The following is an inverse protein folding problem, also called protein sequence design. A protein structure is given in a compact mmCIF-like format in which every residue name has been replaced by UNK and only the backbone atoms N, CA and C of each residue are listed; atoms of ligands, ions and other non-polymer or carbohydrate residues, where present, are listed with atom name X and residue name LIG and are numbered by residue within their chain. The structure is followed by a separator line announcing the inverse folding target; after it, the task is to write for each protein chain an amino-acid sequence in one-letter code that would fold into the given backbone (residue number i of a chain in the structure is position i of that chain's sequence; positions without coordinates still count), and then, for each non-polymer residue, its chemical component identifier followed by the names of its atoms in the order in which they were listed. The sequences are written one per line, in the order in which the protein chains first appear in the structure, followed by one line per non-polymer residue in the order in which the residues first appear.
data_IF_802306886639
#
_entry.id   IF_802306886639
#
_cell.length_a   1.000
_cell.length_b   1.000
_cell.length_c   1.000
_cell.angle_alpha   90.00
_cell.angle_beta   90.00
_cell.angle_gamma   90.00
#
_symmetry.space_group_name_H-M   'P 1'
#
loop_
_entity.id
_entity.type
_entity.pdbx_description
1 polymer ?
#
# COMPACT_ATOMS: atom_id res chain seq x y z
N UNK A 1 -20.19 -14.71 -2.56
CA UNK A 1 -21.61 -14.71 -1.69
C UNK A 1 -21.27 -14.13 0.24
N UNK A 2 -20.56 -13.20 -0.19
CA UNK A 2 -20.27 -12.54 1.02
C UNK A 2 -21.87 -11.58 1.84
N UNK A 3 -22.76 -11.50 1.15
CA UNK A 3 -24.01 -11.34 1.72
C UNK A 3 -25.11 -12.08 2.49
N UNK A 4 -24.25 -11.40 3.67
CA UNK A 4 -25.71 -12.27 4.75
C UNK A 4 -27.27 -11.62 4.51
N UNK A 5 -27.57 -12.27 4.15
CA UNK A 5 -29.39 -11.93 3.89
C UNK A 5 -30.38 -12.16 4.89
N UNK A 6 -30.58 -11.64 5.68
CA UNK A 6 -31.64 -11.83 6.34
C UNK A 6 -33.10 -11.38 6.24
N UNK A 7 -34.14 -12.31 5.97
CA UNK A 7 -35.57 -11.73 5.69
C UNK A 7 -36.56 -12.19 6.78
N UNK A 8 -36.95 -10.99 7.39
CA UNK A 8 -38.05 -11.31 8.09
C UNK A 8 -39.23 -10.82 7.80
N UNK A 9 -40.33 -11.62 7.93
CA UNK A 9 -42.10 -10.68 7.21
C UNK A 9 -42.43 -9.17 6.58
N UNK A 10 -41.34 -9.62 5.20
CA UNK A 10 -41.82 -8.89 4.62
C UNK A 10 -40.87 -7.39 4.25
N UNK A 11 -39.52 -7.79 5.27
CA UNK A 11 -38.69 -6.62 5.29
C UNK A 11 -37.08 -7.93 4.85
N UNK A 12 -36.12 -7.47 3.89
CA UNK A 12 -35.20 -7.90 3.48
C UNK A 12 -33.69 -7.05 3.80
N UNK A 13 -32.86 -7.34 4.86
CA UNK A 13 -31.62 -7.01 5.19
C UNK A 13 -30.33 -7.47 4.20
N UNK A 14 -29.84 -7.21 3.68
CA UNK A 14 -28.52 -7.29 3.26
C UNK A 14 -27.32 -6.67 3.89
N UNK A 15 -26.50 -7.67 4.50
CA UNK A 15 -25.14 -7.14 5.30
C UNK A 15 -24.05 -6.86 4.42
N UNK A 16 -23.39 -6.13 4.12
CA UNK A 16 -22.40 -5.71 3.02
C UNK A 16 -20.89 -5.69 3.81
N UNK A 17 -19.95 -6.59 3.68
CA UNK A 17 -18.81 -6.33 4.27
C UNK A 17 -18.14 -5.10 4.39
N UNK A 18 -17.30 -4.66 5.57
CA UNK A 18 -16.97 -3.53 5.88
C UNK A 18 -15.54 -3.20 6.07
N UNK A 19 -14.56 -2.34 5.87
CA UNK A 19 -13.32 -2.50 6.84
C UNK A 19 -13.31 -1.10 7.77
N UNK A 20 -12.44 -0.91 8.44
CA UNK A 20 -12.14 0.40 9.03
C UNK A 20 -10.49 0.56 9.13
N UNK A 21 -10.28 2.03 8.38
CA UNK A 21 -8.81 2.51 8.33
C UNK A 21 -8.29 2.43 10.03
N UNK A 22 -8.87 2.81 11.04
CA UNK A 22 -8.12 2.50 12.42
C UNK A 22 -8.22 1.30 13.09
N UNK A 23 -8.54 0.16 12.37
CA UNK A 23 -8.14 -1.50 12.44
C UNK A 23 -6.88 -1.70 11.78
N UNK A 24 -6.29 -1.07 10.92
CA UNK A 24 -5.24 -1.33 9.56
C UNK A 24 -3.92 -1.11 10.54
N UNK A 25 -3.06 -1.92 11.17
CA UNK A 25 -1.35 -1.88 11.40
C UNK A 25 -0.50 -2.84 10.66
N UNK A 26 0.46 -2.05 10.79
CA UNK A 26 1.13 -1.29 10.76
C UNK A 26 0.41 -0.01 10.34
N UNK A 27 0.57 1.19 10.29
CA UNK A 27 0.38 2.35 9.51
C UNK A 27 1.58 2.93 8.85
N UNK A 28 3.35 2.84 9.23
CA UNK A 28 4.36 3.36 8.78
C UNK A 28 5.22 2.08 8.29
N UNK A 29 5.58 2.16 6.77
CA UNK A 29 6.69 0.42 6.59
C UNK A 29 7.53 1.42 5.62
N UNK A 30 8.60 0.50 5.55
CA UNK A 30 9.75 0.61 4.54
C UNK A 30 9.10 0.48 2.98
N UNK A 31 10.11 1.54 2.46
CA UNK A 31 9.62 1.04 1.19
C UNK A 31 10.89 0.04 0.59
N UNK A 32 11.08 -0.81 1.20
CA UNK A 32 12.12 -1.99 0.62
C UNK A 32 10.36 -3.14 0.52
N UNK A 33 9.33 -3.13 1.06
CA UNK A 33 8.18 -3.35 0.98
C UNK A 33 8.28 -5.19 1.41
N UNK A 34 7.61 -6.12 1.33
CA UNK A 34 7.35 -7.54 2.30
C UNK A 34 6.79 -7.46 3.60
N UNK A 35 6.55 -5.76 4.19
CA UNK A 35 5.58 -6.00 5.27
C UNK A 35 4.17 -6.42 5.57
N UNK A 36 3.83 -7.01 6.30
CA UNK A 36 2.47 -7.44 6.43
C UNK A 36 1.57 -6.37 7.24
N UNK A 37 0.67 -5.91 6.44
CA UNK A 37 -0.85 -5.08 7.26
C UNK A 37 -1.55 -5.86 7.23
N UNK A 38 -2.24 -5.76 8.39
CA UNK A 38 -3.72 -6.25 9.30
C UNK A 38 -4.81 -5.23 9.08
N UNK A 39 -5.64 -5.49 8.01
CA UNK A 39 -6.73 -5.12 8.26
C UNK A 39 -8.61 -5.59 8.99
N UNK A 40 -8.87 -4.91 9.85
CA UNK A 40 -9.62 -5.24 10.87
C UNK A 40 -11.17 -4.79 9.66
N UNK A 41 -12.24 -5.11 10.26
CA UNK A 41 -13.24 -5.13 9.52
C UNK A 41 -14.63 -6.05 10.01
N UNK A 42 -15.63 -6.48 8.92
CA UNK A 42 -16.78 -7.51 9.48
C UNK A 42 -17.06 -7.92 8.11
N UNK A 43 -17.47 -9.06 8.42
CA UNK A 43 -17.84 -9.79 7.19
C UNK A 43 -17.20 -10.33 6.09
N UNK A 44 -16.16 -10.59 6.15
CA UNK A 44 -14.82 -10.82 5.34
C UNK A 44 -15.66 -12.58 4.91
N UNK A 45 -15.42 -12.83 3.80
CA UNK A 45 -15.74 -14.39 3.37
C UNK A 45 -14.51 -14.90 2.45
N UNK A 46 -14.24 -15.90 2.82
CA UNK A 46 -12.83 -16.38 2.27
C UNK A 46 -13.26 -16.72 0.20
N UNK A 47 -14.53 -16.90 -0.17
CA UNK A 47 -14.95 -17.28 -1.05
C UNK A 47 -14.64 -16.30 -2.04
N UNK A 48 -14.70 -14.90 -0.95
CA UNK A 48 -14.46 -13.72 -1.80
C UNK A 48 -12.91 -13.46 -2.10
N UNK A 49 -12.07 -12.93 -3.49
CA UNK A 49 -11.14 -12.78 -3.69
C UNK A 49 -10.74 -10.79 -3.11
N UNK A 50 -10.55 -10.31 -2.11
CA UNK A 50 -9.87 -9.12 -2.28
C UNK A 50 -8.61 -8.67 -2.49
N UNK A 51 -8.97 -7.83 -2.63
CA UNK A 51 -7.27 -7.04 -3.20
C UNK A 51 -6.59 -5.84 -2.76
N UNK A 52 -5.56 -5.56 -2.43
CA UNK A 52 -5.34 -4.29 -1.53
C UNK A 52 -4.73 -3.43 -2.65
N UNK A 53 -5.08 -1.98 -3.12
CA UNK A 53 -4.89 -1.12 -3.95
C UNK A 53 -3.97 0.02 -2.95
N UNK A 54 -2.92 0.27 -3.62
CA UNK A 54 -2.21 0.68 -3.01
C UNK A 54 -1.63 1.86 -4.06
N UNK A 55 -1.75 3.41 -3.86
CA UNK A 55 -1.47 4.44 -4.32
C UNK A 55 -1.10 5.60 -3.61
N UNK A 56 -0.50 6.42 -4.52
CA UNK A 56 0.23 7.80 -3.62
C UNK A 56 -0.28 9.08 -4.37
N UNK A 57 -1.44 9.88 -3.93
CA UNK A 57 -1.25 11.40 -4.57
C UNK A 57 -0.41 12.33 -5.08
N UNK A 58 -0.01 12.74 -5.88
CA UNK A 58 1.12 13.95 -6.18
C UNK A 58 0.73 15.10 -5.37
N UNK A 59 1.44 15.65 -4.93
CA UNK A 59 0.77 17.10 -4.39
C UNK A 59 -0.21 18.24 -5.38
N UNK A 60 0.11 17.83 -6.81
CA UNK A 60 -0.93 18.68 -7.44
C UNK A 60 -1.73 18.69 -7.67
N UNK A 61 -2.71 17.37 -7.09
CA UNK A 61 -4.12 16.82 -7.26
C UNK A 61 -4.45 16.17 -8.52
N UNK A 62 -3.23 16.06 -9.52
CA UNK A 62 -2.83 15.38 -10.70
C UNK A 62 -2.40 13.72 -10.36
N UNK A 63 -3.52 13.32 -9.92
CA UNK A 63 -3.01 11.50 -10.13
C UNK A 63 -2.53 11.36 -10.89
N UNK A 64 -1.00 11.08 -11.44
CA UNK A 64 -0.61 10.20 -12.58
C UNK A 64 -1.49 9.60 -13.45
N UNK A 65 -2.46 10.79 -14.06
CA UNK A 65 -3.12 9.79 -15.16
C UNK A 65 -2.21 9.90 -16.19
N UNK A 66 -1.30 8.53 -16.35
CA UNK A 66 -0.64 7.58 -17.43
C UNK A 66 -2.16 7.93 -18.01
N UNK A 67 -2.13 9.05 -19.24
CA UNK A 67 -2.95 8.98 -20.19
C UNK A 67 -3.05 7.79 -21.44
N UNK A 68 -4.58 6.96 -21.18
CA UNK A 68 -4.68 5.92 -21.99
C UNK A 68 -4.09 5.67 -22.96
N UNK A 69 -3.11 5.14 -22.95
CA UNK A 69 -3.01 4.16 -24.68
C UNK A 69 -4.09 3.48 -24.72
N UNK A 70 -4.65 3.32 -26.14
CA UNK A 70 -5.93 2.73 -26.38
C UNK A 70 -5.98 1.24 -26.40
N UNK A 71 -5.40 0.61 -25.46
CA UNK A 71 -5.58 -0.23 -24.42
C UNK A 71 -6.57 -0.76 -23.28
N UNK A 72 -7.60 -0.71 -23.34
CA UNK A 72 -8.62 -1.13 -22.02
C UNK A 72 -8.11 -1.72 -21.01
N UNK A 73 -6.79 -2.62 -21.39
CA UNK A 73 -6.85 -3.42 -20.41
C UNK A 73 -5.76 -2.60 -19.32
N UNK A 74 -5.00 -1.89 -19.96
CA UNK A 74 -4.06 -0.26 -19.08
C UNK A 74 -4.76 0.38 -18.88
N UNK A 75 -5.83 1.05 -18.85
CA UNK A 75 -6.74 1.81 -18.49
C UNK A 75 -7.34 1.58 -16.68
N UNK A 76 -7.19 0.66 -16.29
CA UNK A 76 -7.72 0.40 -15.08
C UNK A 76 -6.07 0.10 -14.21
N UNK A 77 -4.91 0.03 -14.58
CA UNK A 77 -3.83 -0.27 -14.44
C UNK A 77 -3.27 1.09 -13.50
N UNK A 78 -3.84 2.40 -14.28
CA UNK A 78 -3.34 3.58 -13.97
C UNK A 78 -3.86 4.38 -13.22
N UNK A 79 -5.12 3.18 -12.40
CA UNK A 79 -5.21 4.13 -10.70
C UNK A 79 -4.80 3.60 -9.51
N UNK A 80 -4.00 2.57 -9.58
CA UNK A 80 -3.04 1.89 -8.40
C UNK A 80 -1.78 1.84 -8.98
N UNK A 81 -0.75 1.93 -8.03
CA UNK A 81 0.61 1.65 -7.99
C UNK A 81 0.67 0.62 -8.05
N UNK A 82 0.17 -0.12 -7.47
CA UNK A 82 -0.16 -2.28 -7.10
C UNK A 82 -0.88 -2.27 -6.53
N UNK A 83 -1.52 -3.70 -6.53
CA UNK A 83 -2.81 -4.40 -6.22
C UNK A 83 -1.80 -5.86 -6.15
N UNK A 84 -2.36 -5.80 -4.65
CA UNK A 84 -2.02 -6.76 -3.94
C UNK A 84 -2.84 -8.03 -3.38
N UNK A 85 -3.20 -9.04 -4.08
CA UNK A 85 -3.98 -10.10 -3.19
C UNK A 85 -4.27 -9.92 -1.97
N UNK A 86 -5.20 -10.01 -1.37
CA UNK A 86 -5.20 -9.79 0.90
C UNK A 86 -5.67 -11.11 1.04
N UNK A 87 -5.13 -11.53 1.85
CA UNK A 87 -5.85 -12.97 2.80
C UNK A 87 -6.96 -13.09 3.30
N UNK A 88 -7.61 -13.49 3.55
CA UNK A 88 -8.66 -13.62 4.69
C UNK A 88 -8.17 -14.84 5.86
N UNK A 89 -7.99 -14.05 7.51
CA UNK A 89 -7.53 -14.65 8.42
C UNK A 89 -8.58 -15.11 9.22
N UNK A 90 -9.93 -14.01 9.08
CA UNK A 90 -11.13 -14.25 9.55
C UNK A 90 -12.03 -13.45 9.19
N UNK A 91 -13.68 -13.51 9.88
CA UNK A 91 -15.03 -12.45 9.09
C UNK A 91 -14.24 -11.44 9.76
N UNK A 92 -12.92 -11.09 10.56
CA UNK A 92 -12.97 -10.21 10.65
C UNK A 92 -11.90 -9.19 10.54
N UNK A 93 -10.83 -10.37 9.92
CA UNK A 93 -9.37 -9.70 9.77
C UNK A 93 -9.37 -10.46 8.42
N UNK A 94 -8.40 -9.46 7.24
CA UNK A 94 -7.40 -9.22 6.48
C UNK A 94 -6.42 -9.07 6.14
N UNK A 95 -4.97 -9.77 5.67
CA UNK A 95 -3.84 -9.31 5.98
C UNK A 95 -3.40 -8.98 4.07
N UNK A 96 -2.75 -7.69 3.87
CA UNK A 96 -1.62 -7.80 2.98
C UNK A 96 -0.39 -7.70 3.05
N UNK A 97 0.51 -8.38 2.24
CA UNK A 97 2.01 -7.86 1.72
C UNK A 97 1.73 -6.12 1.09
N UNK A 98 2.64 -5.35 1.89
CA UNK A 98 3.27 -4.38 0.94
C UNK A 98 3.77 -5.03 -0.06
N UNK A 99 3.86 -3.94 -1.18
CA UNK A 99 4.84 -4.18 -3.01
C UNK A 99 5.74 -3.46 -2.05
N UNK A 100 7.01 -3.86 -3.36
CA UNK A 100 8.49 -3.12 -3.11
C UNK A 100 7.94 -1.53 -3.41
N UNK A 101 7.98 -0.41 -2.55
CA UNK A 101 8.00 0.97 -3.26
C UNK A 101 8.35 1.61 -4.10
N UNK A 102 7.94 2.00 -5.64
CA UNK A 102 8.95 2.22 -6.15
C UNK A 102 9.58 3.64 -6.35
N UNK A 103 8.62 4.57 -5.62
CA UNK A 103 8.87 6.06 -5.40
C UNK A 103 9.87 6.59 -4.16
N UNK A 104 9.38 7.61 -3.95
CA UNK A 104 10.32 8.69 -3.06
C UNK A 104 9.54 8.34 -1.52
N UNK A 105 10.12 8.12 -0.20
CA UNK A 105 9.42 8.00 1.04
C UNK A 105 8.40 9.35 0.72
N UNK A 106 6.65 8.87 1.31
CA UNK A 106 5.80 9.55 1.28
C UNK A 106 5.17 9.32 2.79
N UNK A 107 4.39 10.60 3.00
CA UNK A 107 3.49 10.38 4.22
C UNK A 107 1.79 10.13 4.23
N UNK A 108 1.81 10.27 2.56
CA UNK A 108 0.50 10.68 1.64
C UNK A 108 0.21 9.47 1.20
N UNK A 109 0.76 8.25 1.11
CA UNK A 109 0.84 7.04 0.48
C UNK A 109 -0.39 6.44 1.16
N UNK A 110 -1.50 6.47 -0.05
CA UNK A 110 -3.06 5.25 0.47
C UNK A 110 -2.98 3.94 -0.17
N UNK A 111 -4.24 3.70 0.32
CA UNK A 111 -4.73 2.17 0.27
C UNK A 111 -6.18 2.15 0.18
N UNK A 112 -7.02 1.38 -0.75
CA UNK A 112 -8.20 1.01 -1.00
C UNK A 112 -8.15 -0.41 -0.86
N UNK A 113 -9.19 -0.91 -0.30
CA UNK A 113 -9.89 -2.39 0.32
C UNK A 113 -10.79 -2.92 -1.21
N UNK A 114 -10.39 -3.25 -2.25
CA UNK A 114 -11.03 -3.90 -3.42
C UNK A 114 -11.47 -5.61 -3.08
N UNK A 115 -13.05 -5.98 -3.85
CA UNK A 115 -13.18 -7.13 -3.87
C UNK A 115 -13.80 -7.78 -5.57
N UNK A 116 -13.41 -8.74 -5.74
CA UNK A 116 -13.95 -9.12 -7.23
C UNK A 116 -15.05 -10.13 -7.07
N UNK A 117 -16.41 -9.10 -7.40
CA UNK A 117 -17.16 -9.74 -7.02
C UNK A 117 -18.06 -10.82 -7.95
N UNK A 118 -17.65 -10.91 -9.61
CA UNK A 118 -17.81 -12.00 -10.11
C UNK A 118 -16.64 -13.48 -10.81
N UNK A 119 -15.53 -13.08 -10.09
CA UNK A 119 -14.35 -13.94 -10.07
C UNK A 119 -13.71 -14.01 -11.45
N UNK A 120 -14.34 -13.56 -12.49
CA UNK A 120 -13.58 -13.27 -14.18
C UNK A 120 -13.06 -12.48 -14.62
N UNK A 121 -12.89 -11.28 -13.96
CA UNK A 121 -12.11 -9.85 -14.59
C UNK A 121 -11.80 -8.86 -14.15
N UNK A 122 -10.85 -8.60 -14.27
CA UNK A 122 -9.62 -7.35 -13.54
C UNK A 122 -10.64 -6.16 -14.08
N UNK A 123 -11.35 -6.24 -14.32
CA UNK A 123 -11.90 -4.79 -14.95
C UNK A 123 -13.27 -4.88 -14.15
N UNK A 124 -13.82 -5.36 -13.33
CA UNK A 124 -15.04 -5.06 -11.86
C UNK A 124 -14.45 -5.18 -10.93
N UNK A 125 -13.57 -4.49 -9.86
CA UNK A 125 -13.57 -4.74 -8.61
C UNK A 125 -13.85 -3.47 -8.24
N UNK A 126 -14.74 -3.34 -7.15
CA UNK A 126 -15.71 -3.15 -6.28
C UNK A 126 -15.09 -2.55 -5.06
N UNK A 127 -15.38 -1.30 -4.62
CA UNK A 127 -14.81 -0.91 -3.27
C UNK A 127 -15.79 -1.77 -2.01
N UNK A 128 -14.78 -2.52 -1.09
CA UNK A 128 -15.05 -2.97 0.09
C UNK A 128 -15.96 -1.34 0.69
N UNK A 129 -17.14 -1.20 1.64
CA UNK A 129 -17.62 0.05 2.21
C UNK A 129 -16.45 0.34 3.38
N UNK A 130 -16.19 1.29 3.52
CA UNK A 130 -15.54 1.66 4.52
C UNK A 130 -16.38 2.27 5.64
N UNK A 131 -15.69 2.46 6.67
CA UNK A 131 -16.63 2.19 8.27
C UNK A 131 -16.33 3.96 8.23
N UNK A 132 -15.50 4.76 8.22
CA UNK A 132 -15.01 5.65 8.74
C UNK A 132 -13.90 6.59 7.84
N UNK A 133 -13.46 5.80 6.38
CA UNK A 133 -12.76 6.91 5.83
C UNK A 133 -12.78 6.21 4.03
N UNK A 134 -12.48 7.03 3.42
CA UNK A 134 -12.52 6.29 1.88
C UNK A 134 -11.45 5.44 1.58
N UNK A 135 -10.31 5.50 2.18
CA UNK A 135 -9.25 5.12 2.16
C UNK A 135 -8.26 5.12 3.39
N UNK A 136 -7.20 3.93 3.43
CA UNK A 136 -6.30 3.72 4.78
C UNK A 136 -4.92 4.56 3.99
N UNK A 137 -4.56 6.07 5.01
CA UNK A 137 -3.66 6.24 4.48
C UNK A 137 -2.16 6.28 5.32
N UNK A 138 -1.04 6.36 5.13
CA UNK A 138 0.12 5.34 5.49
C UNK A 138 1.32 6.19 5.15
N UNK A 139 2.58 6.00 5.97
CA UNK A 139 3.53 5.97 5.88
C UNK A 139 4.71 5.62 5.37
N UNK A 140 5.21 5.59 4.34
CA UNK A 140 6.26 4.94 3.75
C UNK A 140 7.95 5.67 3.50
N UNK A 141 8.70 5.00 4.68
CA UNK A 141 9.86 5.30 4.86
C UNK A 141 11.46 5.13 4.11
N UNK A 142 12.30 5.74 4.26
CA UNK A 142 13.21 5.11 3.46
C UNK A 142 14.15 4.12 4.42
N UNK A 143 14.36 2.92 3.19
CA UNK A 143 15.09 1.68 3.74
C UNK A 143 16.59 1.65 3.67
N UNK A 144 17.19 1.67 4.63
CA UNK A 144 18.91 1.22 3.66
C UNK A 144 18.95 -0.18 3.52
N UNK A 145 19.52 -0.71 2.25
CA UNK A 145 19.60 -2.23 1.82
C UNK A 145 20.94 -2.88 2.00
N UNK A 146 22.34 -1.55 1.67
CA UNK A 146 23.53 -2.17 1.75
C UNK A 146 24.37 -0.85 1.71
N UNK A 147 25.49 -0.94 2.59
CA UNK A 147 26.04 0.00 2.63
C UNK A 147 27.68 -0.56 2.28
N UNK A 148 28.36 -0.21 1.23
CA UNK A 148 29.88 -0.61 0.31
C UNK A 148 30.42 0.73 -0.02
N UNK A 149 32.06 0.53 0.57
CA UNK A 149 32.85 -0.47 1.59
C UNK A 149 32.13 -0.34 3.12
N UNK A 150 32.53 -1.52 3.63
CA UNK A 150 32.10 -1.50 5.25
C UNK A 150 33.20 -1.32 5.88
N UNK A 151 34.52 -0.78 4.78
CA UNK A 151 35.76 -0.21 5.99
C UNK A 151 36.09 0.60 5.24
N UNK A 152 37.00 1.63 5.51
CA UNK A 152 37.40 2.81 4.93
C UNK A 152 38.81 3.13 5.94
N UNK A 153 39.49 4.29 5.26
CA UNK A 153 40.73 4.93 5.62
C UNK A 153 40.51 5.50 7.06
N UNK A 154 41.15 5.59 7.82
CA UNK A 154 41.03 6.37 9.07
C UNK A 154 41.80 8.00 8.18
N UNK A 155 41.99 8.06 7.15
CA UNK A 155 43.04 8.91 6.60
C UNK A 155 41.71 10.18 5.82
N UNK A 156 40.55 9.45 5.85
CA UNK A 156 39.17 9.54 5.39
C UNK A 156 39.37 9.84 3.53
N UNK A 157 38.23 10.67 2.91
CA UNK A 157 38.43 11.02 1.27
C UNK A 157 38.02 9.32 0.30
N UNK A 158 37.32 8.32 1.37
CA UNK A 158 37.09 7.10 0.85
C UNK A 158 35.05 7.52 0.32
N UNK A 159 35.12 7.22 -0.95
CA UNK A 159 33.40 7.12 -0.89
C UNK A 159 32.93 6.14 -0.85
N UNK A 160 31.75 6.34 -0.13
CA UNK A 160 30.75 5.33 0.11
C UNK A 160 29.30 4.89 -0.94
N UNK A 161 29.22 3.74 -1.22
CA UNK A 161 28.27 4.13 -1.59
C UNK A 161 26.81 3.00 -0.51
N UNK A 162 25.41 4.08 -0.53
CA UNK A 162 24.57 3.05 0.19
C UNK A 162 23.71 2.84 -1.07
N UNK A 163 22.85 1.64 -0.70
CA UNK A 163 22.09 1.56 -1.65
C UNK A 163 20.58 0.98 -0.38
N UNK A 164 19.34 1.31 -1.33
CA UNK A 164 18.41 0.66 -0.12
C UNK A 164 16.91 1.97 -1.67
N UNK A 165 16.01 2.25 -0.65
CA UNK A 165 14.58 1.87 -1.47
C UNK A 165 14.07 3.31 -0.49
N UNK A 166 13.08 4.22 -1.75
CA UNK A 166 12.49 5.52 -1.19
C UNK A 166 13.38 6.60 -0.90
N UNK A 167 14.78 7.02 -1.73
CA UNK A 167 15.34 7.65 -1.49
C UNK A 167 14.80 9.08 -2.62
N UNK A 168 14.24 10.02 -2.05
CA UNK A 168 13.91 11.26 -2.52
C UNK A 168 15.43 11.63 -3.18
N UNK A 169 15.78 11.81 -4.36
CA UNK A 169 16.38 12.57 -5.23
C UNK A 169 16.72 14.56 -4.83
N UNK A 170 15.53 14.72 -4.60
CA UNK A 170 15.43 15.99 -3.71
C UNK A 170 15.45 16.66 -2.64
N UNK A 171 15.53 15.30 -1.66
CA UNK A 171 16.12 15.34 -0.41
C UNK A 171 17.83 15.51 -0.41
N UNK A 172 18.26 15.96 1.18
CA UNK A 172 19.38 15.85 1.04
C UNK A 172 19.54 14.71 2.88
N UNK A 173 20.63 14.09 2.19
CA UNK A 173 20.90 13.19 3.45
C UNK A 173 22.42 13.24 3.72
N UNK A 174 22.12 13.09 4.79
CA UNK A 174 23.51 12.98 5.98
C UNK A 174 24.02 11.40 6.34
N UNK A 175 25.14 11.53 6.39
CA UNK A 175 25.82 10.20 7.10
C UNK A 175 27.04 10.26 8.34
N UNK A 176 26.18 10.04 9.22
CA UNK A 176 26.77 10.09 10.24
C UNK A 176 27.96 8.75 10.84
N UNK A 177 29.28 9.50 10.87
CA UNK A 177 30.21 8.58 11.32
C UNK A 177 30.66 8.91 12.56
N UNK A 178 30.02 7.60 13.65
CA UNK A 178 30.19 8.63 15.22
C UNK A 178 29.93 9.99 15.51
N UNK A 179 30.78 10.75 15.82
CA UNK A 179 30.52 12.17 16.01
C UNK A 179 30.62 13.00 15.00
N UNK A 180 30.94 12.85 13.36
CA UNK A 180 31.10 13.08 12.32
C UNK A 180 29.92 13.56 11.39
N UNK A 181 29.78 14.22 10.98
CA UNK A 181 28.62 14.24 9.87
C UNK A 181 28.85 14.67 8.24
N UNK A 182 28.33 14.03 7.83
CA UNK A 182 29.16 14.30 5.91
C UNK A 182 28.11 14.29 4.95
N UNK A 183 27.43 15.13 4.46
CA UNK A 183 26.53 15.10 3.24
C UNK A 183 26.54 14.27 2.47
N UNK A 184 25.14 13.66 2.15
CA UNK A 184 25.56 12.38 0.55
C UNK A 184 25.21 13.49 -0.62
#
# INVERSE_FOLDING_TARGET
LGLGQVTYSGCTFTFHDAWSSRGAHPTSFLAAGGQTISIRGYGFDESISYVCAFYFETSDGDRPFYRLSHDVEQAWRGFYDARIPAEVQSITELTCTLPLWQYASSKDARMELLYNKYGFRDEELDKVAHADAAFLQFEITEGVLSVSPTQASAKGGDAITIRGFGFDPAATYACHFGPLEVQA
#
